data_IF_565007416554
#
_entry.id   IF_565007416554
#
_cell.length_a   1.000
_cell.length_b   1.000
_cell.length_c   1.000
_cell.angle_alpha   90.00
_cell.angle_beta   90.00
_cell.angle_gamma   90.00
#
_symmetry.space_group_name_H-M   'P 1'
#
loop_
_entity.id
_entity.type
_entity.pdbx_description
1 polymer ?
#
# COMPACT_ATOMS: atom_id res chain seq x y z
N UNK A 1 16.23 12.64 6.51
CA UNK A 1 16.01 11.46 6.49
C UNK A 1 14.97 10.71 6.46
N UNK A 2 14.72 9.41 5.72
CA UNK A 2 13.78 8.56 5.71
C UNK A 2 14.16 7.27 7.09
N UNK A 3 12.50 7.49 7.29
CA UNK A 3 12.49 6.51 8.56
C UNK A 3 13.19 5.00 8.21
N UNK A 4 12.99 4.26 8.76
CA UNK A 4 13.31 2.55 8.28
C UNK A 4 12.54 2.07 8.89
N UNK A 5 11.14 2.00 8.68
CA UNK A 5 9.99 1.29 8.66
C UNK A 5 9.55 -0.29 8.34
N UNK A 6 8.92 -1.32 9.07
CA UNK A 6 8.87 -2.21 9.09
C UNK A 6 7.33 -2.30 8.00
N UNK A 7 7.01 -1.41 7.96
CA UNK A 7 6.06 -1.25 7.51
C UNK A 7 5.60 0.05 6.21
N UNK A 8 5.36 -0.47 5.15
CA UNK A 8 4.79 0.73 4.06
C UNK A 8 3.24 0.39 3.80
N UNK A 9 2.96 2.01 3.01
CA UNK A 9 1.29 1.80 2.71
C UNK A 9 1.19 2.34 1.15
N UNK A 10 0.59 1.50 0.24
CA UNK A 10 -0.30 2.04 -1.22
C UNK A 10 -1.08 2.20 -1.21
N UNK A 11 -1.50 4.01 -1.65
CA UNK A 11 -2.66 4.45 -1.61
C UNK A 11 -3.29 4.89 -2.79
N UNK A 12 -4.85 4.26 -3.29
CA UNK A 12 -5.15 3.59 -4.26
C UNK A 12 -6.79 5.11 -4.63
N UNK A 13 -6.34 5.42 -5.65
CA UNK A 13 -8.05 6.44 -5.70
C UNK A 13 -8.03 6.41 -7.23
N UNK A 14 -9.25 5.33 -7.44
CA UNK A 14 -9.97 5.33 -8.62
C UNK A 14 -10.98 6.39 -8.97
N UNK A 15 -10.92 6.68 -10.38
CA UNK A 15 -12.02 7.54 -10.52
C UNK A 15 -13.68 7.75 -10.10
N UNK A 16 -13.71 9.20 -9.66
CA UNK A 16 -15.10 9.03 -8.84
C UNK A 16 -16.30 8.56 -9.72
N UNK A 17 -16.91 7.29 -8.89
CA UNK A 17 -17.79 6.18 -9.32
C UNK A 17 -17.75 5.44 -9.93
N UNK A 18 -16.63 4.79 -9.56
CA UNK A 18 -15.95 3.39 -9.19
C UNK A 18 -16.54 2.74 -8.51
N UNK A 19 -16.93 1.67 -8.51
CA UNK A 19 -17.45 0.47 -7.91
C UNK A 19 -16.30 0.23 -6.84
N UNK A 20 -16.83 -0.44 -5.31
CA UNK A 20 -15.37 -0.94 -4.59
C UNK A 20 -14.99 -2.25 -5.46
N UNK A 21 -15.83 -3.13 -5.75
CA UNK A 21 -15.44 -3.91 -6.35
C UNK A 21 -14.31 -4.07 -7.66
N UNK A 22 -14.35 -2.70 -8.51
CA UNK A 22 -13.37 -1.97 -9.37
C UNK A 22 -12.07 -1.82 -8.60
N UNK A 23 -12.57 -1.36 -7.13
CA UNK A 23 -11.15 -0.51 -6.15
C UNK A 23 -10.28 -1.89 -5.65
N UNK A 24 -11.28 -3.19 -5.22
CA UNK A 24 -10.87 -4.35 -5.08
C UNK A 24 -9.94 -5.03 -6.15
N UNK A 25 -10.34 -5.17 -6.96
CA UNK A 25 -9.78 -5.31 -8.25
C UNK A 25 -8.25 -5.24 -8.63
N UNK A 26 -8.64 -4.18 -8.13
CA UNK A 26 -7.13 -2.97 -8.48
C UNK A 26 -6.22 -2.99 -7.06
N UNK A 27 -6.69 -3.59 -5.97
CA UNK A 27 -5.79 -3.70 -4.62
C UNK A 27 -5.19 -5.21 -5.34
N UNK A 28 -5.89 -6.11 -5.17
CA UNK A 28 -5.78 -7.43 -5.81
C UNK A 28 -4.34 -7.54 -6.49
N UNK A 29 -4.78 -6.82 -7.88
CA UNK A 29 -3.46 -6.48 -8.98
C UNK A 29 -2.42 -6.40 -8.62
N UNK A 30 -2.35 -5.12 -7.83
CA UNK A 30 -0.97 -4.53 -6.61
C UNK A 30 -0.63 -5.40 -6.16
N UNK A 31 -1.38 -6.55 -5.30
CA UNK A 31 -0.67 -7.20 -4.40
C UNK A 31 0.23 -8.53 -5.02
N UNK A 32 -0.58 -9.28 -6.78
CA UNK A 32 -0.30 -9.97 -7.09
C UNK A 32 1.53 -9.42 -8.06
N UNK A 33 1.51 -8.04 -8.48
CA UNK A 33 2.73 -7.58 -9.11
C UNK A 33 3.76 -7.63 -7.96
N UNK A 34 3.11 -7.39 -6.71
CA UNK A 34 4.39 -7.25 -5.60
C UNK A 34 5.02 -8.03 -5.15
N UNK A 35 4.03 -9.01 -4.70
CA UNK A 35 3.64 -10.59 -3.88
C UNK A 35 5.35 -11.24 -4.05
N UNK A 36 6.13 -11.05 -5.68
CA UNK A 36 7.37 -11.38 -6.06
C UNK A 36 8.90 -10.75 -5.27
N UNK A 37 8.31 -9.65 -4.04
CA UNK A 37 9.56 -8.83 -3.41
C UNK A 37 9.59 -9.53 -2.09
N UNK A 38 11.05 -9.88 -2.45
CA UNK A 38 11.29 -10.73 -0.98
C UNK A 38 10.96 -10.05 0.15
N UNK A 39 11.76 -8.81 0.97
CA UNK A 39 11.38 -8.36 2.02
C UNK A 39 9.79 -8.55 2.23
N UNK A 40 8.88 -8.78 1.56
CA UNK A 40 7.07 -8.54 1.70
C UNK A 40 6.91 -9.83 2.61
N UNK A 41 6.09 -9.76 3.70
CA UNK A 41 5.52 -10.65 4.59
C UNK A 41 4.19 -10.92 4.28
N UNK A 42 3.47 -10.43 4.37
CA UNK A 42 2.12 -9.78 4.12
C UNK A 42 1.33 -8.53 3.29
N UNK A 43 0.72 -8.97 3.00
CA UNK A 43 -0.62 -7.45 2.79
C UNK A 43 -2.01 -7.91 3.49
N UNK A 44 -2.32 -6.18 3.45
CA UNK A 44 -3.57 -6.24 4.02
C UNK A 44 -4.23 -5.64 3.13
N UNK A 45 -5.27 -5.51 2.57
CA UNK A 45 -5.92 -4.31 1.33
C UNK A 45 -7.42 -4.06 1.88
N UNK A 46 -7.58 -2.86 2.01
CA UNK A 46 -8.75 -2.49 2.42
C UNK A 46 -9.23 -1.35 1.04
N UNK A 47 -10.67 -1.97 0.79
CA UNK A 47 -11.57 -1.70 -0.51
C UNK A 47 -12.55 -0.85 -0.02
N UNK A 48 -13.26 0.50 -0.30
CA UNK A 48 -14.18 1.37 0.09
C UNK A 48 -13.88 2.33 1.49
N UNK A 49 -12.83 1.89 2.39
CA UNK A 49 -12.32 2.07 3.51
C UNK A 49 -10.89 2.16 4.20
N UNK A 50 -11.19 2.91 4.95
CA UNK A 50 -9.35 3.16 5.49
C UNK A 50 -8.29 1.98 5.68
N UNK A 51 -7.30 2.03 5.85
CA UNK A 51 -6.78 1.26 6.86
C UNK A 51 -6.22 1.49 8.51
N UNK A 52 -6.21 0.52 9.24
CA UNK A 52 -6.29 1.72 10.80
C UNK A 52 -4.93 2.37 10.29
N UNK A 53 -5.11 3.52 11.14
CA UNK A 53 -4.35 4.86 10.75
C UNK A 53 -2.92 4.53 11.85
N UNK A 54 -1.51 4.42 11.17
CA UNK A 54 -0.14 4.93 11.54
C UNK A 54 -0.29 6.18 11.96
N UNK A 55 1.25 6.57 12.38
CA UNK A 55 1.54 7.52 12.53
C UNK A 55 1.08 8.46 10.93
N UNK A 56 1.43 8.28 10.17
CA UNK A 56 1.54 8.88 8.48
C UNK A 56 -0.14 8.88 8.30
N UNK A 57 -1.22 7.53 8.39
CA UNK A 57 -2.06 8.22 8.40
C UNK A 57 -2.70 9.25 9.20
N UNK A 58 -2.19 9.65 10.53
CA UNK A 58 -2.53 10.28 11.38
C UNK A 58 -2.31 11.60 10.98
N UNK A 59 -1.19 12.13 10.89
CA UNK A 59 -0.58 13.22 9.84
C UNK A 59 -1.43 13.46 8.68
N UNK A 60 -1.62 12.95 7.87
CA UNK A 60 -2.35 12.41 6.08
C UNK A 60 -4.27 12.64 6.68
N UNK A 61 -4.23 12.26 8.18
CA UNK A 61 -5.84 12.21 7.72
C UNK A 61 -6.60 11.13 6.71
N UNK A 62 -5.74 10.17 6.71
CA UNK A 62 -6.09 8.87 5.70
C UNK A 62 -7.47 7.83 6.40
N UNK A 63 -7.30 7.86 7.90
CA UNK A 63 -8.77 7.70 8.26
C UNK A 63 -10.27 8.16 8.14
N UNK A 64 -9.97 9.33 7.28
CA UNK A 64 -11.31 10.03 6.64
C UNK A 64 -11.60 9.19 4.91
N UNK A 65 -11.11 8.59 4.38
CA UNK A 65 -11.13 7.55 3.46
C UNK A 65 -12.11 6.77 3.79
N UNK A 66 -13.07 6.83 2.49
CA UNK A 66 -14.73 6.15 2.70
C UNK A 66 -14.85 5.94 1.52
N UNK A 67 -14.56 5.98 0.34
CA UNK A 67 -15.54 6.54 -0.56
C UNK A 67 -15.27 5.01 -1.82
N UNK A 68 -16.02 4.52 -2.11
CA UNK A 68 -16.29 3.28 -2.98
C UNK A 68 -15.00 2.78 -4.04
N UNK A 69 -14.56 4.43 -4.54
CA UNK A 69 -13.48 4.22 -5.36
C UNK A 69 -11.82 4.69 -4.70
N UNK A 70 -11.89 4.26 -3.08
CA UNK A 70 -10.66 4.44 -2.60
C UNK A 70 -10.51 3.50 -1.82
N UNK A 71 -8.95 2.74 -1.91
CA UNK A 71 -8.45 2.00 -1.26
C UNK A 71 -7.04 2.04 -0.94
N UNK A 72 -6.12 1.17 0.38
CA UNK A 72 -5.18 1.31 0.75
C UNK A 72 -4.85 -0.56 0.73
N UNK A 73 -3.33 -0.81 0.49
CA UNK A 73 -2.65 -2.04 0.96
C UNK A 73 -1.65 -1.59 2.02
N UNK A 74 -1.73 -2.07 3.10
CA UNK A 74 -1.42 -2.05 3.78
C UNK A 74 -0.06 -2.93 3.42
N UNK A 75 1.09 -2.93 3.23
CA UNK A 75 2.56 -3.87 3.11
C UNK A 75 3.41 -3.91 4.09
N UNK A 76 3.46 -5.27 4.95
CA UNK A 76 4.41 -5.63 5.51
C UNK A 76 5.36 -5.86 5.34
N UNK A 77 7.11 -5.66 6.11
CA UNK A 77 8.06 -5.82 5.56
C UNK A 77 8.55 -6.65 6.33
N UNK A 78 9.91 -7.51 6.32
CA UNK A 78 10.59 -8.65 7.07
C UNK A 78 11.34 -7.74 8.17
N UNK A 79 11.74 -7.73 9.32
CA UNK A 79 12.31 -7.26 10.20
C UNK A 79 13.30 -6.29 9.68
N UNK A 80 13.47 -5.10 10.19
CA UNK A 80 15.05 -4.31 9.27
C UNK A 80 16.23 -5.00 10.10
N UNK A 81 16.26 -6.01 10.58
CA UNK A 81 17.83 -6.78 10.86
C UNK A 81 17.86 -8.18 9.63
N UNK A 82 16.42 -8.51 8.86
CA UNK A 82 16.78 -9.62 8.29
C UNK A 82 16.33 -9.48 6.77
N UNK A 83 17.14 -7.72 6.46
CA UNK A 83 16.80 -7.44 5.10
C UNK A 83 18.17 -6.72 5.11
N UNK A 84 18.24 -6.51 3.77
CA UNK A 84 19.64 -5.39 3.47
C UNK A 84 19.34 -4.46 2.73
N UNK A 85 17.81 -4.21 2.15
CA UNK A 85 17.09 -2.88 1.87
C UNK A 85 16.53 -2.26 3.08
N UNK A 86 16.79 -0.58 2.64
CA UNK A 86 16.32 -0.03 4.02
C UNK A 86 14.64 0.16 3.31
N UNK A 87 13.55 0.51 4.12
CA UNK A 87 12.11 0.52 3.75
C UNK A 87 12.24 1.68 2.33
N UNK A 88 12.94 2.89 2.18
CA UNK A 88 12.50 3.98 1.71
C UNK A 88 12.71 3.00 -0.06
N UNK A 89 14.18 2.32 0.07
CA UNK A 89 14.50 1.88 -1.12
C UNK A 89 13.44 1.01 -1.75
N UNK A 90 13.29 0.19 -1.14
CA UNK A 90 11.98 -1.04 -1.29
C UNK A 90 10.75 -0.05 -1.73
N UNK A 91 10.41 1.39 -0.86
CA UNK A 91 9.44 1.43 -1.10
C UNK A 91 9.26 2.21 -2.96
N UNK A 92 10.79 2.81 -3.29
CA UNK A 92 10.81 3.30 -4.68
C UNK A 92 10.96 2.07 -5.98
N UNK A 93 11.20 0.73 -5.40
CA UNK A 93 11.29 -0.51 -6.14
C UNK A 93 9.69 -0.49 -6.25
N UNK A 94 8.80 -0.73 -5.77
CA UNK A 94 7.68 -1.03 -5.26
C UNK A 94 6.94 0.22 -6.30
N UNK A 95 7.05 1.62 -6.23
CA UNK A 95 6.86 2.00 -6.99
C UNK A 95 6.95 2.30 -8.60
N UNK A 96 7.73 1.86 -9.00
CA UNK A 96 8.31 1.26 -10.30
C UNK A 96 7.49 -0.33 -10.73
N UNK A 97 7.50 -0.86 -9.45
CA UNK A 97 6.39 -2.02 -9.97
C UNK A 97 5.15 -1.92 -10.44
N UNK A 98 4.71 -0.83 -9.73
CA UNK A 98 3.15 -0.45 -9.64
C UNK A 98 2.71 0.16 -10.98
N UNK A 99 3.58 0.41 -11.78
CA UNK A 99 3.65 1.88 -12.88
C UNK A 99 2.72 0.83 -13.65
N UNK A 100 1.89 1.56 -14.43
CA UNK A 100 1.18 1.55 -15.71
C UNK A 100 -0.61 0.49 -15.28
N UNK A 101 -0.33 0.40 -13.95
CA UNK A 101 -1.56 -0.47 -13.59
C UNK A 101 -2.79 0.71 -13.47
N UNK A 102 -2.77 1.80 -14.01
CA UNK A 102 -4.34 2.61 -14.38
C UNK A 102 -3.35 3.38 -15.35
#
# INVERSE_FOLDING_TARGET
>A
PFDNKTELQVVVDLPKGSSVEDTNRLLQAAVDRLAGVPEIVSFQTYAGTAAPFNFNGLVRHYYLRSGPEQGDVTVNLVPKGERGRASHAIALDLRERLKGMT
#
